data_IF_185739639297
#
_entry.id   IF_185739639297
#
_cell.length_a   1.000
_cell.length_b   1.000
_cell.length_c   1.000
_cell.angle_alpha   90.00
_cell.angle_beta   90.00
_cell.angle_gamma   90.00
#
_symmetry.space_group_name_H-M   'P 1'
#
loop_
_entity.id
_entity.type
_entity.pdbx_description
1 polymer ?
#
# COMPACT_ATOMS: atom_id res chain seq x y z
N UNK A 1 -7.86 -17.14 -27.23
CA UNK A 1 -8.70 -16.19 -27.32
C UNK A 1 -9.29 -15.66 -26.12
N UNK A 2 -9.92 -16.57 -25.55
CA UNK A 2 -10.65 -16.59 -24.24
C UNK A 2 -9.81 -16.74 -22.95
N UNK A 3 -8.40 -17.52 -23.22
CA UNK A 3 -7.18 -17.43 -22.11
C UNK A 3 -6.64 -16.44 -22.32
N UNK A 4 -6.36 -15.45 -23.41
CA UNK A 4 -5.56 -14.02 -23.43
C UNK A 4 -6.53 -13.41 -22.53
N UNK A 5 -7.87 -13.47 -23.03
CA UNK A 5 -8.78 -12.21 -22.28
C UNK A 5 -8.82 -12.46 -20.81
N UNK A 6 -8.74 -13.74 -20.23
CA UNK A 6 -8.61 -14.01 -19.09
C UNK A 6 -7.49 -13.66 -18.01
N UNK A 7 -6.28 -13.73 -18.95
CA UNK A 7 -4.80 -13.46 -18.48
C UNK A 7 -4.79 -12.13 -17.90
N UNK A 8 -5.40 -11.21 -19.46
CA UNK A 8 -5.63 -9.94 -19.20
C UNK A 8 -6.05 -9.14 -17.93
N UNK A 9 -7.41 -10.41 -17.48
CA UNK A 9 -7.87 -9.74 -16.68
C UNK A 9 -7.56 -9.78 -15.05
N UNK A 10 -6.81 -10.83 -15.19
CA UNK A 10 -5.88 -11.13 -14.08
C UNK A 10 -4.76 -9.92 -13.69
N UNK A 11 -4.10 -10.01 -14.94
CA UNK A 11 -2.88 -9.06 -15.06
C UNK A 11 -3.67 -8.00 -14.51
N UNK A 12 -4.97 -7.03 -14.78
CA UNK A 12 -5.57 -5.83 -14.21
C UNK A 12 -5.69 -5.87 -13.01
N UNK A 13 -6.35 -6.88 -12.47
CA UNK A 13 -6.65 -7.49 -11.13
C UNK A 13 -5.94 -7.55 -10.66
N UNK A 14 -4.53 -8.06 -10.57
CA UNK A 14 -3.84 -7.47 -9.87
C UNK A 14 -3.13 -6.54 -9.85
N UNK A 15 -2.79 -5.98 -10.47
CA UNK A 15 -2.56 -4.52 -10.58
C UNK A 15 -3.32 -3.46 -9.75
N UNK A 16 -4.54 -3.92 -9.84
CA UNK A 16 -6.00 -3.52 -8.86
C UNK A 16 -5.45 -3.44 -7.23
N UNK A 17 -5.09 -4.65 -7.00
CA UNK A 17 -4.66 -5.34 -5.90
C UNK A 17 -3.16 -4.26 -4.98
N UNK A 18 -2.47 -4.10 -6.29
CA UNK A 18 -0.91 -3.69 -6.09
C UNK A 18 -1.48 -2.34 -5.72
N UNK A 19 -2.29 -1.53 -5.83
CA UNK A 19 -2.51 -0.28 -6.24
C UNK A 19 -3.08 -0.10 -4.19
N UNK A 20 -3.89 -1.42 -4.37
CA UNK A 20 -4.53 -0.95 -2.81
C UNK A 20 -3.51 -1.40 -1.83
N UNK A 21 -2.55 -2.40 -2.23
CA UNK A 21 -2.00 -2.67 -1.11
C UNK A 21 -0.56 -1.72 -0.81
N UNK A 22 -0.15 -0.36 -1.82
CA UNK A 22 0.35 0.44 -2.03
C UNK A 22 -0.64 1.84 -0.81
N UNK A 23 -1.59 2.21 -1.43
CA UNK A 23 -2.77 3.04 -0.66
C UNK A 23 -2.66 2.37 0.92
N UNK A 24 -3.31 1.21 1.02
CA UNK A 24 -2.63 0.89 2.74
C UNK A 24 -1.46 1.20 3.57
N UNK A 25 -0.47 0.67 2.84
CA UNK A 25 0.86 1.14 3.37
C UNK A 25 0.96 1.91 3.71
N UNK A 26 0.12 3.02 2.64
CA UNK A 26 0.81 5.05 3.18
C UNK A 26 -0.48 5.26 4.19
N UNK A 27 -1.32 4.65 4.74
CA UNK A 27 -1.74 4.76 6.28
C UNK A 27 -1.60 4.69 7.36
N UNK A 28 -1.09 5.57 8.25
CA UNK A 28 -0.30 5.77 9.12
C UNK A 28 -0.99 4.65 10.66
N UNK A 29 -0.70 3.89 10.88
CA UNK A 29 -1.19 2.94 11.91
C UNK A 29 -0.92 3.49 13.53
N UNK A 30 -0.33 4.40 13.46
CA UNK A 30 0.94 4.69 14.55
C UNK A 30 1.86 3.52 14.94
N UNK A 31 1.85 2.64 14.23
CA UNK A 31 2.83 1.54 14.25
C UNK A 31 4.18 2.15 13.54
N UNK A 32 5.42 2.09 13.80
CA UNK A 32 6.77 2.67 13.69
C UNK A 32 7.11 1.29 12.14
N UNK A 33 7.39 2.10 11.23
CA UNK A 33 8.02 1.25 10.11
C UNK A 33 9.32 1.85 9.22
N UNK A 34 10.57 1.12 8.53
CA UNK A 34 11.33 2.11 8.07
C UNK A 34 10.78 2.82 6.87
N UNK A 35 9.40 2.47 6.50
CA UNK A 35 8.64 3.32 5.50
C UNK A 35 8.25 4.68 5.65
N UNK A 36 7.97 4.82 6.59
CA UNK A 36 7.80 6.24 7.13
C UNK A 36 8.71 7.23 6.88
N UNK A 37 10.12 6.97 6.73
CA UNK A 37 11.05 7.65 6.61
C UNK A 37 12.32 7.58 6.23
N UNK A 38 12.14 6.15 5.35
CA UNK A 38 13.08 5.81 4.05
C UNK A 38 13.26 6.94 2.64
N UNK A 39 12.69 7.23 2.32
CA UNK A 39 12.24 7.94 1.37
C UNK A 39 12.19 9.21 1.66
N UNK A 40 12.65 9.99 3.36
CA UNK A 40 12.56 11.52 3.66
C UNK A 40 13.87 11.76 2.78
N UNK A 41 13.96 13.13 1.89
CA UNK A 41 14.96 13.89 1.21
C UNK A 41 15.96 14.29 2.71
N UNK A 42 17.28 14.30 2.69
CA UNK A 42 17.84 15.00 3.35
C UNK A 42 19.12 15.87 2.57
N UNK A 43 19.17 16.56 2.74
CA UNK A 43 20.53 17.57 2.01
C UNK A 43 21.91 17.10 2.52
N UNK A 44 22.25 16.35 1.23
CA UNK A 44 23.99 15.81 2.00
C UNK A 44 24.82 16.57 0.23
N UNK A 45 25.59 17.08 1.08
CA UNK A 45 26.72 17.89 0.14
C UNK A 45 25.92 18.73 -1.29
N UNK A 46 25.11 19.22 -0.38
CA UNK A 46 23.80 19.83 -1.29
C UNK A 46 23.10 19.31 -2.17
N UNK A 47 23.00 17.99 -2.22
CA UNK A 47 21.72 17.45 -3.12
C UNK A 47 21.32 16.38 -2.03
N UNK A 48 19.54 16.45 -2.60
CA UNK A 48 18.66 16.13 -1.65
C UNK A 48 19.08 14.21 -1.94
N UNK A 49 19.09 13.73 -0.65
CA UNK A 49 19.39 12.28 -1.00
C UNK A 49 18.50 11.43 0.38
N UNK A 50 17.85 10.07 -0.12
CA UNK A 50 16.75 9.17 0.60
C UNK A 50 17.74 8.80 1.97
N UNK A 51 16.69 9.06 2.92
CA UNK A 51 17.65 8.44 4.39
C UNK A 51 18.12 7.68 4.17
N UNK A 52 17.14 6.36 3.81
CA UNK A 52 17.74 4.79 3.20
C UNK A 52 18.83 4.78 3.39
N UNK A 53 19.50 5.79 2.16
CA UNK A 53 21.18 6.08 1.93
C UNK A 53 21.83 6.11 2.65
N UNK A 54 21.91 7.05 4.06
CA UNK A 54 22.58 8.01 4.90
C UNK A 54 22.97 7.13 6.32
N UNK A 55 21.67 6.12 6.77
CA UNK A 55 21.53 6.15 8.10
C UNK A 55 21.04 4.44 7.35
N UNK A 56 21.28 3.84 8.79
CA UNK A 56 20.38 2.52 9.22
C UNK A 56 19.10 2.71 10.00
N UNK A 57 17.95 1.84 9.37
CA UNK A 57 16.67 2.68 9.95
C UNK A 57 15.83 1.05 10.84
N UNK A 58 15.97 1.04 12.37
CA UNK A 58 15.45 -0.29 12.71
C UNK A 58 14.13 0.26 13.34
N UNK A 59 13.35 -0.71 14.18
CA UNK A 59 12.07 -0.56 14.66
C UNK A 59 12.33 -1.50 16.21
N UNK A 60 13.18 -0.63 17.46
CA UNK A 60 12.89 -1.80 18.32
C UNK A 60 12.04 -2.11 19.82
N UNK A 61 11.19 -1.50 19.33
CA UNK A 61 9.44 -1.39 19.32
C UNK A 61 8.66 -1.05 18.43
N UNK A 62 7.43 -1.26 18.74
CA UNK A 62 6.18 -1.49 18.29
C UNK A 62 6.26 0.77 17.27
N UNK A 63 6.21 1.57 18.21
CA UNK A 63 6.32 2.88 18.60
C UNK A 63 7.55 3.54 18.34
N UNK A 64 8.52 3.06 18.10
CA UNK A 64 9.70 3.83 18.23
C UNK A 64 11.16 3.24 17.00
N UNK A 65 11.21 4.54 16.09
CA UNK A 65 12.01 4.01 15.40
C UNK A 65 13.48 4.84 15.59
N UNK A 66 14.36 4.07 15.56
CA UNK A 66 16.28 4.26 15.71
C UNK A 66 16.75 4.40 14.29
N UNK A 67 17.13 6.00 14.23
CA UNK A 67 17.88 5.85 13.19
C UNK A 67 19.17 6.42 13.32
N UNK A 68 20.19 5.58 12.69
CA UNK A 68 21.58 5.43 12.99
C UNK A 68 22.30 5.82 11.48
N UNK A 69 22.93 7.18 11.88
CA UNK A 69 23.86 7.78 10.60
C UNK A 69 24.58 6.89 10.24
N UNK A 70 25.03 6.88 8.92
CA UNK A 70 26.78 5.86 9.00
C UNK A 70 27.57 6.73 8.81
N UNK A 71 27.11 8.17 8.46
CA UNK A 71 28.52 9.64 9.02
C UNK A 71 27.67 10.15 10.28
N UNK A 72 28.24 10.60 11.16
CA UNK A 72 27.89 11.10 12.33
C UNK A 72 27.64 12.73 11.94
N UNK A 73 28.31 13.38 10.79
CA UNK A 73 28.41 14.39 10.40
C UNK A 73 27.11 14.76 10.01
N UNK A 74 26.03 13.70 9.47
CA UNK A 74 24.58 13.85 9.00
C UNK A 74 24.05 13.96 10.19
N UNK A 75 24.25 13.85 10.79
CA UNK A 75 23.28 13.59 12.04
C UNK A 75 21.70 14.71 12.58
N UNK A 76 22.36 15.94 11.95
CA UNK A 76 22.09 17.32 12.57
C UNK A 76 20.89 17.79 10.85
N UNK A 77 21.78 17.30 10.12
CA UNK A 77 20.53 17.31 8.43
C UNK A 77 19.36 16.69 8.72
N UNK A 78 20.11 15.51 9.37
CA UNK A 78 18.83 14.45 9.49
C UNK A 78 17.31 14.79 10.14
N UNK A 79 18.24 15.26 11.72
CA UNK A 79 17.23 15.71 12.09
C UNK A 79 16.65 17.13 11.85
N UNK A 80 16.84 17.63 11.46
CA UNK A 80 16.28 19.10 10.78
C UNK A 80 15.29 18.02 9.64
N UNK A 81 15.55 17.36 8.86
CA UNK A 81 14.86 17.19 7.74
C UNK A 81 13.23 16.61 8.37
N UNK A 82 13.77 15.81 9.19
CA UNK A 82 12.45 15.22 10.20
C UNK A 82 11.31 16.29 10.82
N UNK A 83 12.40 17.31 11.93
CA UNK A 83 11.38 18.50 12.48
C UNK A 83 10.83 19.42 11.24
N UNK A 84 11.37 19.58 10.15
CA UNK A 84 10.41 20.18 9.07
C UNK A 84 9.65 19.42 7.92
N UNK A 85 9.79 17.90 8.14
CA UNK A 85 8.74 17.20 7.58
C UNK A 85 7.33 17.21 7.62
N UNK A 86 5.97 16.83 7.12
CA UNK A 86 4.88 16.82 7.32
C UNK A 86 4.90 15.52 8.18
N UNK A 87 5.73 14.56 8.75
CA UNK A 87 5.52 13.67 9.50
C UNK A 87 4.85 13.89 11.09
N UNK A 88 4.66 15.06 11.38
CA UNK A 88 4.55 15.58 12.78
C UNK A 88 5.66 15.10 13.94
N UNK A 89 6.81 14.17 13.51
CA UNK A 89 7.16 13.72 14.63
C UNK A 89 8.45 14.48 15.09
N UNK A 90 8.88 14.42 16.71
CA UNK A 90 9.58 15.03 17.33
C UNK A 90 11.06 13.99 17.71
N UNK A 91 12.16 14.54 16.75
CA UNK A 91 13.25 13.74 16.79
C UNK A 91 14.00 13.54 17.95
N UNK A 92 14.74 12.79 18.88
CA UNK A 92 15.50 12.74 20.23
C UNK A 92 16.64 12.09 19.79
N UNK A 93 17.76 13.19 19.87
CA UNK A 93 18.92 12.38 19.52
C UNK A 93 19.78 12.41 20.63
N UNK A 94 21.14 11.70 21.13
CA UNK A 94 21.47 11.36 21.56
C UNK A 94 23.08 11.45 21.68
N UNK A 95 23.45 11.82 20.57
CA UNK A 95 24.77 12.55 19.97
C UNK A 95 25.21 11.39 18.85
N UNK A 96 24.79 10.10 18.95
CA UNK A 96 25.03 9.14 17.62
C UNK A 96 23.68 8.63 16.82
N UNK A 97 22.82 8.55 17.60
CA UNK A 97 21.36 7.75 17.38
C UNK A 97 20.38 8.62 17.30
N UNK A 98 19.42 8.86 16.56
CA UNK A 98 18.01 9.41 15.97
C UNK A 98 16.83 9.04 16.32
N UNK A 99 16.18 8.96 17.51
CA UNK A 99 14.89 8.28 18.19
C UNK A 99 13.83 9.21 18.15
N UNK A 100 12.92 8.50 17.40
CA UNK A 100 11.35 8.82 16.96
C UNK A 100 10.38 7.94 18.13
N UNK A 101 9.79 8.38 17.93
CA UNK A 101 8.78 8.24 19.52
C UNK A 101 7.24 8.24 18.54
N UNK A 102 6.20 7.79 18.06
CA UNK A 102 5.52 8.01 17.31
C UNK A 102 4.34 7.97 18.55
N UNK A 103 3.13 8.71 18.66
CA UNK A 103 1.97 8.84 19.55
C UNK A 103 1.13 7.57 19.61
N UNK A 104 0.80 7.30 21.01
CA UNK A 104 -0.48 6.11 20.89
C UNK A 104 -1.51 6.98 19.64
N UNK A 105 -2.17 6.09 18.84
CA UNK A 105 -3.80 6.38 18.14
C UNK A 105 -4.97 6.93 19.63
N UNK A 106 -5.73 7.83 19.37
CA UNK A 106 -6.73 7.59 20.11
C UNK A 106 -7.99 6.97 19.29
N UNK A 107 -9.14 6.59 19.96
CA UNK A 107 -10.32 5.79 19.64
C UNK A 107 -11.27 6.35 18.21
N UNK A 108 -11.08 7.65 18.15
CA UNK A 108 -11.56 9.01 17.02
C UNK A 108 -10.63 8.56 16.03
N UNK A 109 -9.25 8.90 16.03
CA UNK A 109 -8.09 8.38 15.03
C UNK A 109 -8.27 7.46 14.27
N UNK A 110 -8.32 6.43 15.29
CA UNK A 110 -8.70 4.99 14.61
C UNK A 110 -10.17 4.44 13.86
N UNK A 111 -11.12 4.95 14.29
CA UNK A 111 -12.65 5.29 14.17
C UNK A 111 -12.37 5.73 11.81
N UNK A 112 -11.46 7.11 12.20
CA UNK A 112 -11.36 7.66 10.94
C UNK A 112 -10.41 6.96 9.98
N UNK A 113 -9.41 6.36 10.63
CA UNK A 113 -8.11 5.45 10.02
C UNK A 113 -9.09 4.22 9.16
N UNK A 114 -10.21 3.40 10.01
CA UNK A 114 -11.21 2.32 9.37
C UNK A 114 -11.88 2.81 8.07
N UNK A 115 -12.43 4.46 8.85
CA UNK A 115 -13.30 4.66 7.04
C UNK A 115 -12.47 5.06 6.13
N UNK A 116 -11.54 5.19 6.50
CA UNK A 116 -10.67 5.75 5.03
C UNK A 116 -10.16 3.90 4.40
N UNK A 117 -9.56 3.04 5.64
CA UNK A 117 -9.27 1.72 4.72
C UNK A 117 -10.43 1.63 3.98
N UNK A 118 -11.99 1.25 4.45
CA UNK A 118 -13.07 0.83 3.77
C UNK A 118 -13.34 1.94 2.54
N UNK A 119 -13.17 2.83 2.16
CA UNK A 119 -13.14 3.99 1.32
C UNK A 119 -12.54 2.79 0.45
N UNK A 120 -10.72 2.88 0.96
CA UNK A 120 -9.99 2.37 -0.34
C UNK A 120 -10.06 1.08 -0.82
N UNK A 121 -10.89 -0.20 0.60
CA UNK A 121 -11.10 -1.43 -0.15
C UNK A 121 -12.87 -1.15 -1.45
N UNK A 122 -13.19 -0.57 -1.26
CA UNK A 122 -14.39 -0.22 -2.12
C UNK A 122 -14.14 0.20 -3.72
N UNK A 123 -12.68 1.40 -3.48
CA UNK A 123 -12.38 1.68 -4.80
C UNK A 123 -11.84 0.35 -5.49
N UNK A 124 -11.19 -0.58 -4.64
CA UNK A 124 -10.40 -1.74 -5.20
C UNK A 124 -11.54 -2.52 -5.83
N UNK A 125 -12.54 -2.65 -5.21
CA UNK A 125 -13.50 -3.79 -5.24
C UNK A 125 -14.30 -2.86 -7.12
N UNK A 126 -14.38 -1.81 -7.00
CA UNK A 126 -14.67 -1.31 -7.93
C UNK A 126 -14.14 -1.38 -9.09
N UNK A 127 -12.97 -1.32 -9.41
CA UNK A 127 -12.03 -1.50 -9.87
C UNK A 127 -12.01 -2.51 -10.66
N UNK A 128 -11.70 -3.86 -9.63
CA UNK A 128 -11.70 -5.39 -10.22
C UNK A 128 -13.25 -5.35 -10.62
N UNK A 129 -14.31 -4.80 -10.18
CA UNK A 129 -15.67 -5.13 -11.20
C UNK A 129 -15.98 -4.91 -12.31
N UNK A 130 -15.17 -3.44 -12.66
CA UNK A 130 -14.85 -2.91 -13.98
C UNK A 130 -14.46 -3.40 -14.87
N UNK A 131 -13.41 -4.08 -14.25
CA UNK A 131 -12.32 -4.77 -15.18
C UNK A 131 -12.92 -6.43 -15.50
N UNK A 132 -13.67 -6.77 -14.38
CA UNK A 132 -14.71 -8.00 -15.13
C UNK A 132 -15.70 -7.93 -15.62
N UNK A 133 -16.66 -6.53 -16.02
CA UNK A 133 -17.41 -5.84 -16.92
C UNK A 133 -16.79 -6.30 -18.18
N UNK A 134 -15.39 -5.20 -18.63
CA UNK A 134 -14.85 -5.35 -19.49
C UNK A 134 -14.75 -6.21 -20.12
N UNK A 135 -14.04 -7.59 -19.35
CA UNK A 135 -13.63 -8.59 -19.81
C UNK A 135 -14.78 -9.51 -20.47
N UNK A 136 -15.94 -9.35 -19.62
CA UNK A 136 -17.24 -10.27 -20.21
C UNK A 136 -17.99 -9.22 -21.44
N UNK A 137 -17.62 -8.37 -21.90
CA UNK A 137 -18.03 -7.81 -22.92
C UNK A 137 -17.56 -7.61 -24.07
N UNK A 138 -15.97 -7.93 -23.70
CA UNK A 138 -15.06 -8.15 -25.03
C UNK A 138 -15.60 -10.07 -25.43
N UNK A 139 -15.75 -10.80 -24.59
CA UNK A 139 -16.10 -11.71 -24.61
C UNK A 139 -17.24 -12.25 -25.63
N UNK A 140 -18.41 -11.50 -24.87
CA UNK A 140 -19.53 -11.49 -26.21
C UNK A 140 -19.62 -11.00 -27.15
N UNK A 141 -18.58 -9.99 -27.45
CA UNK A 141 -18.69 -9.64 -28.34
C UNK A 141 -17.43 -10.65 -29.32
N UNK A 142 -16.93 -11.00 -28.94
CA UNK A 142 -16.22 -12.10 -29.85
C UNK A 142 -17.03 -13.79 -30.16
N UNK A 143 -18.14 -13.69 -29.35
CA UNK A 143 -19.31 -14.80 -29.61
C UNK A 143 -20.37 -13.68 -30.49
N UNK A 144 -20.68 -13.09 -30.51
CA UNK A 144 -21.57 -12.28 -31.43
C UNK A 144 -21.01 -11.95 -33.04
N UNK A 145 -19.37 -12.11 -33.08
CA UNK A 145 -18.59 -12.02 -34.19
C UNK A 145 -18.52 -13.84 -34.91
N UNK A 146 -19.32 -14.68 -33.90
CA UNK A 146 -18.86 -16.05 -34.36
C UNK A 146 -17.23 -16.65 -34.12
N UNK A 147 -16.22 -15.46 -33.39
CA UNK A 147 -15.01 -16.10 -32.98
C UNK A 147 -14.79 -16.77 -32.05
N UNK A 148 -16.02 -17.14 -31.07
CA UNK A 148 -16.19 -18.83 -30.15
C UNK A 148 -17.53 -18.78 -30.23
N UNK A 149 -17.73 -20.09 -29.93
CA UNK A 149 -18.81 -20.63 -29.50
C UNK A 149 -19.46 -20.29 -27.94
N UNK A 150 -20.70 -20.81 -27.93
CA UNK A 150 -21.96 -20.06 -27.01
C UNK A 150 -21.30 -21.39 -25.67
N UNK A 151 -20.62 -22.35 -26.01
CA UNK A 151 -20.20 -22.85 -24.90
C UNK A 151 -18.63 -22.30 -24.13
N UNK A 152 -17.83 -22.03 -25.37
CA UNK A 152 -16.81 -21.32 -24.95
C UNK A 152 -17.06 -19.98 -24.31
N UNK A 153 -18.09 -19.15 -24.71
CA UNK A 153 -18.81 -17.87 -23.68
C UNK A 153 -19.10 -18.58 -22.20
N UNK A 154 -19.56 -19.35 -22.22
CA UNK A 154 -19.90 -19.59 -21.06
C UNK A 154 -18.94 -20.44 -19.82
N UNK A 155 -18.36 -21.09 -20.38
CA UNK A 155 -16.89 -21.69 -19.70
C UNK A 155 -16.58 -20.37 -19.23
N UNK A 156 -16.06 -19.42 -20.00
CA UNK A 156 -15.16 -18.08 -19.78
C UNK A 156 -15.56 -17.13 -19.05
N UNK A 157 -17.09 -17.27 -19.10
CA UNK A 157 -18.05 -16.54 -17.50
C UNK A 157 -17.82 -17.07 -16.84
N UNK A 158 -17.96 -18.26 -16.76
CA UNK A 158 -17.42 -18.89 -14.93
C UNK A 158 -16.11 -18.76 -14.28
N UNK A 159 -14.88 -19.19 -15.71
CA UNK A 159 -13.83 -18.73 -14.93
C UNK A 159 -13.63 -17.17 -14.45
N UNK A 160 -14.31 -16.63 -15.41
CA UNK A 160 -13.99 -14.78 -14.91
C UNK A 160 -14.69 -14.56 -13.87
N UNK A 161 -15.83 -15.28 -13.31
CA UNK A 161 -16.52 -14.95 -12.18
C UNK A 161 -15.60 -15.92 -11.04
N UNK A 162 -15.09 -16.64 -11.09
CA UNK A 162 -14.11 -17.34 -10.48
C UNK A 162 -12.81 -16.30 -9.91
N UNK A 163 -12.42 -15.95 -10.96
CA UNK A 163 -11.22 -15.07 -10.69
C UNK A 163 -11.60 -13.58 -10.02
N UNK A 164 -12.76 -13.05 -11.10
CA UNK A 164 -13.09 -11.84 -9.61
C UNK A 164 -13.63 -12.06 -7.94
N UNK A 165 -14.03 -13.96 -8.02
CA UNK A 165 -14.43 -13.58 -6.59
C UNK A 165 -13.10 -13.97 -5.69
N UNK A 166 -11.99 -14.49 -6.10
CA UNK A 166 -10.66 -14.49 -5.83
C UNK A 166 -9.77 -13.54 -5.34
N UNK A 167 -10.40 -12.39 -6.51
CA UNK A 167 -8.99 -11.18 -6.03
C UNK A 167 -10.63 -10.02 -5.04
N UNK A 168 -11.64 -10.62 -5.29
CA UNK A 168 -12.70 -9.41 -4.20
C UNK A 168 -12.06 -10.11 -2.39
N UNK A 169 -12.09 -11.75 -2.39
CA UNK A 169 -11.46 -11.90 -1.33
C UNK A 169 -10.05 -11.53 -0.50
N UNK A 170 -9.07 -11.15 -1.99
CA UNK A 170 -8.23 -10.93 -1.34
C UNK A 170 -8.13 -9.89 -1.16
N UNK A 171 -9.11 -9.02 -1.56
CA UNK A 171 -9.00 -7.28 -1.06
C UNK A 171 -9.71 -7.18 0.40
N UNK A 172 -10.81 -8.20 0.72
CA UNK A 172 -11.30 -8.20 2.17
C UNK A 172 -9.73 -8.49 3.13
N UNK A 173 -8.93 -9.32 2.69
CA UNK A 173 -8.04 -10.00 3.28
C UNK A 173 -6.92 -8.88 3.67
N UNK A 174 -6.76 -8.25 2.62
CA UNK A 174 -5.86 -6.44 3.03
C UNK A 174 -6.38 -6.35 3.36
N UNK A 175 -8.16 -5.90 3.89
CA UNK A 175 -8.48 -5.20 4.59
C UNK A 175 -8.71 -5.60 6.25
N UNK A 176 -8.79 -7.10 6.11
CA UNK A 176 -8.81 -7.21 7.48
C UNK A 176 -7.62 -7.17 8.33
N UNK A 177 -6.04 -7.21 7.55
CA UNK A 177 -4.96 -7.59 7.83
C UNK A 177 -4.74 -5.88 8.62
N UNK A 178 -4.97 -4.37 8.08
CA UNK A 178 -4.85 -3.24 7.72
C UNK A 178 -5.68 -2.93 8.86
N UNK A 179 -6.99 -3.64 9.28
CA UNK A 179 -7.46 -2.98 10.87
C UNK A 179 -7.13 -3.25 11.86
N UNK A 180 -6.84 -4.80 11.83
CA UNK A 180 -5.84 -5.39 12.89
C UNK A 180 -4.68 -4.39 13.09
N UNK A 181 -4.17 -4.34 12.43
CA UNK A 181 -2.81 -2.91 12.41
C UNK A 181 -3.44 -1.77 13.57
N UNK A 182 -4.44 -1.50 13.09
CA UNK A 182 -5.18 -0.25 13.74
C UNK A 182 -5.64 -1.00 14.66
N UNK A 183 -6.27 -1.67 14.78
CA UNK A 183 -6.64 -1.42 16.39
C UNK A 183 -5.91 -2.77 17.76
N UNK A 184 -4.46 -2.75 16.98
CA UNK A 184 -3.34 -3.16 17.80
C UNK A 184 -2.47 -2.61 18.82
N UNK A 185 -2.51 -0.98 18.22
CA UNK A 185 -1.65 -0.21 18.54
C UNK A 185 -2.32 0.83 19.44
#
# INVERSE_FOLDING_TARGET
MIKDLLNDAEARMRGAIQVLHDDLAAIRTGRASPSLVEKLPIEYYGAPTPLMQLASISVPEPRTLTIKPFDGSTLKAIERAIMTSELGLNPNNDGKVIHLNLPPLNEERRRDLVKHVHHRLEEARVAIRNIRRDSHNDMRDFEKEKLISEDELERGEAELQKLTDRYVEEVAEHGKKKEAEIMEV
#
